data_IF_154926907038
#
_entry.id   IF_154926907038
#
_cell.length_a   1.000
_cell.length_b   1.000
_cell.length_c   1.000
_cell.angle_alpha   90.00
_cell.angle_beta   90.00
_cell.angle_gamma   90.00
#
_symmetry.space_group_name_H-M   'P 1'
#
loop_
_entity.id
_entity.type
_entity.pdbx_description
1 polymer ?
#
# COMPACT_ATOMS: atom_id res chain seq x y z
N UNK A 1 -1.43 22.46 10.09
CA UNK A 1 -1.94 20.85 9.82
C UNK A 1 -1.17 20.29 9.12
N UNK A 2 -0.59 19.31 9.42
CA UNK A 2 -0.56 18.30 7.72
C UNK A 2 -2.07 17.21 7.76
N UNK A 3 -2.46 17.89 6.26
CA UNK A 3 -3.39 16.94 5.72
C UNK A 3 -3.35 15.52 5.47
N UNK A 4 -3.54 14.65 5.94
CA UNK A 4 -4.06 12.95 5.35
C UNK A 4 -4.96 12.78 4.56
N UNK A 5 -4.31 12.36 3.37
CA UNK A 5 -5.44 11.74 2.52
C UNK A 5 -5.35 10.30 2.57
N UNK A 6 -6.47 9.82 2.43
CA UNK A 6 -6.71 7.95 2.33
C UNK A 6 -6.77 7.86 0.99
N UNK A 7 -5.79 6.87 0.18
CA UNK A 7 -5.88 6.65 -0.98
C UNK A 7 -6.30 5.15 -1.46
N UNK A 8 -7.18 4.74 -1.67
CA UNK A 8 -7.50 3.40 -2.45
C UNK A 8 -7.85 3.29 -3.78
N UNK A 9 -7.74 1.73 -4.41
CA UNK A 9 -7.99 1.76 -5.99
C UNK A 9 -9.84 1.95 -6.17
N UNK A 10 -9.98 1.17 -6.92
CA UNK A 10 -11.58 1.52 -7.02
C UNK A 10 -11.88 0.20 -7.16
N UNK A 11 -11.13 -0.80 -6.60
CA UNK A 11 -11.90 -2.55 -6.55
C UNK A 11 -13.31 -2.73 -5.92
N UNK A 12 -14.16 -3.10 -6.87
CA UNK A 12 -15.65 -3.42 -6.04
C UNK A 12 -15.95 -3.52 -4.56
N UNK A 13 -15.26 -4.19 -4.05
CA UNK A 13 -14.89 -4.28 -2.13
C UNK A 13 -14.26 -2.76 -1.81
N UNK A 14 -13.75 -1.98 -2.31
CA UNK A 14 -13.45 -0.48 -1.99
C UNK A 14 -14.74 0.53 -2.49
N UNK A 15 -15.49 0.11 -3.34
CA UNK A 15 -16.50 1.39 -3.87
C UNK A 15 -17.52 0.72 -3.46
N UNK A 16 -17.67 -0.49 -2.73
CA UNK A 16 -19.17 -0.99 -1.85
C UNK A 16 -19.50 -0.08 -1.01
N UNK A 17 -21.39 0.40 -0.81
CA UNK A 17 -21.48 0.98 0.01
C UNK A 17 -20.99 0.81 1.20
N UNK A 18 -21.21 -0.05 2.18
CA UNK A 18 -20.67 -0.55 3.66
C UNK A 18 -19.42 0.24 3.47
N UNK A 19 -18.48 -0.26 2.86
CA UNK A 19 -16.82 0.16 2.66
C UNK A 19 -16.80 1.34 2.64
N UNK A 20 -17.63 2.34 1.58
CA UNK A 20 -17.68 3.57 1.31
C UNK A 20 -18.57 4.75 2.84
N UNK A 21 -19.49 4.03 3.09
CA UNK A 21 -20.53 4.64 4.53
C UNK A 21 -18.96 4.64 5.61
N UNK A 22 -18.33 3.35 5.81
CA UNK A 22 -17.42 2.94 6.95
C UNK A 22 -16.25 4.48 7.18
N UNK A 23 -15.50 4.43 5.15
CA UNK A 23 -14.56 5.33 5.32
C UNK A 23 -14.92 6.73 5.25
N UNK A 24 -16.29 7.21 4.79
CA UNK A 24 -17.02 8.63 5.19
C UNK A 24 -16.69 8.88 6.83
N UNK A 25 -17.23 7.81 7.39
CA UNK A 25 -17.33 8.01 8.75
C UNK A 25 -16.00 8.11 9.66
N UNK A 26 -15.30 7.23 9.04
CA UNK A 26 -13.37 7.41 9.92
C UNK A 26 -12.53 7.98 9.71
N UNK A 27 -12.60 8.08 8.03
CA UNK A 27 -11.23 8.89 7.73
C UNK A 27 -11.67 10.52 7.10
N UNK A 28 -12.77 10.99 8.36
CA UNK A 28 -12.95 12.49 8.20
C UNK A 28 -13.75 13.03 6.39
N UNK A 29 -14.10 11.88 5.61
CA UNK A 29 -14.55 12.13 4.30
C UNK A 29 -12.66 12.31 3.30
N UNK A 30 -11.99 11.98 4.01
CA UNK A 30 -10.53 12.25 2.92
C UNK A 30 -10.37 11.30 2.46
N UNK A 31 -11.30 10.78 1.14
CA UNK A 31 -11.21 9.57 0.80
C UNK A 31 -11.11 9.51 -0.70
N UNK A 32 -9.80 9.57 -1.50
CA UNK A 32 -9.79 9.14 -3.15
C UNK A 32 -9.41 8.64 -3.32
N UNK A 33 -9.96 8.23 -4.99
CA UNK A 33 -9.55 7.28 -5.49
C UNK A 33 -8.41 7.12 -6.85
N UNK A 34 -7.26 6.72 -7.15
CA UNK A 34 -6.65 6.79 -7.62
C UNK A 34 -6.46 5.79 -8.54
N UNK A 35 -6.25 5.40 -9.70
CA UNK A 35 -5.89 4.52 -10.97
C UNK A 35 -4.13 4.03 -10.87
N UNK A 36 -3.51 4.66 -10.62
CA UNK A 36 -2.09 4.64 -9.83
C UNK A 36 -1.98 4.67 -8.23
N UNK A 37 -1.89 3.57 -7.48
CA UNK A 37 -1.66 3.74 -6.18
C UNK A 37 -0.10 3.50 -5.73
N UNK A 38 0.58 4.23 -4.82
CA UNK A 38 2.30 4.09 -4.72
C UNK A 38 2.63 2.88 -3.88
N UNK A 39 1.50 2.31 -3.11
CA UNK A 39 1.58 1.20 -2.53
C UNK A 39 1.89 0.15 -3.39
N UNK A 40 1.35 0.16 -5.27
CA UNK A 40 1.83 -0.89 -6.15
C UNK A 40 3.58 -0.96 -6.14
N UNK A 41 3.71 0.11 -6.11
CA UNK A 41 5.27 0.29 -5.95
C UNK A 41 6.29 -0.31 -4.98
N UNK A 42 5.84 -0.09 -3.65
CA UNK A 42 6.01 -1.14 -2.24
C UNK A 42 6.01 -2.19 -2.48
N UNK A 43 4.97 -3.34 -2.76
CA UNK A 43 5.01 -3.95 -3.29
C UNK A 43 5.68 -4.84 -4.28
N UNK A 44 6.11 -4.17 -5.33
CA UNK A 44 6.86 -4.65 -6.18
C UNK A 44 8.64 -4.76 -5.22
N UNK A 45 8.89 -4.07 -4.42
CA UNK A 45 9.75 -4.08 -3.75
C UNK A 45 9.79 -5.07 -2.62
N UNK A 46 8.85 -5.42 -2.26
CA UNK A 46 8.81 -6.53 -0.75
C UNK A 46 8.42 -7.83 -1.67
N UNK A 47 7.96 -8.13 -2.71
CA UNK A 47 7.68 -9.80 -3.93
C UNK A 47 9.04 -9.72 -3.80
N UNK A 48 10.09 -8.48 -4.64
CA UNK A 48 11.11 -8.99 -5.42
C UNK A 48 12.10 -9.86 -3.97
N UNK A 49 12.16 -9.08 -2.70
CA UNK A 49 12.74 -9.79 -1.53
C UNK A 49 12.65 -10.80 -0.71
N UNK A 50 11.07 -10.99 -0.99
CA UNK A 50 10.38 -11.87 -0.72
C UNK A 50 10.80 -13.35 -1.63
N UNK A 51 10.65 -13.09 -2.99
CA UNK A 51 10.75 -14.32 -3.62
C UNK A 51 12.19 -14.31 -3.88
N UNK A 52 13.13 -13.63 -3.62
CA UNK A 52 14.79 -13.37 -3.47
C UNK A 52 14.99 -15.20 -3.66
N UNK A 53 15.81 -15.83 -4.22
CA UNK A 53 16.34 -17.13 -4.44
C UNK A 53 16.97 -17.35 -3.33
N UNK A 54 16.24 -18.85 -2.90
CA UNK A 54 15.66 -19.50 -3.15
C UNK A 54 14.19 -19.51 -2.40
N UNK A 55 13.44 -19.53 -3.79
CA UNK A 55 12.25 -19.08 -2.83
C UNK A 55 11.33 -19.70 -2.14
N UNK A 56 10.41 -19.39 -1.10
CA UNK A 56 9.67 -19.61 -0.35
C UNK A 56 9.25 -20.62 -0.81
N UNK A 57 8.67 -21.95 -0.33
CA UNK A 57 8.08 -23.43 -0.39
C UNK A 57 7.26 -23.68 0.20
N UNK A 58 6.88 -22.97 1.38
CA UNK A 58 6.24 -22.65 2.81
C UNK A 58 5.58 -21.74 3.16
N UNK A 59 3.98 -21.94 3.54
CA UNK A 59 3.00 -20.45 3.91
C UNK A 59 4.28 -20.21 4.94
N UNK A 60 5.01 -20.59 5.92
CA UNK A 60 5.76 -19.73 7.03
C UNK A 60 6.73 -19.52 6.53
N UNK A 61 7.77 -19.99 5.72
CA UNK A 61 8.83 -19.19 5.18
C UNK A 61 8.49 -18.44 4.13
N UNK A 62 7.18 -18.24 3.71
CA UNK A 62 6.51 -16.89 2.93
C UNK A 62 6.22 -16.35 4.01
N UNK A 63 5.26 -16.03 4.84
CA UNK A 63 5.17 -15.00 6.22
C UNK A 63 6.38 -14.35 6.97
N UNK A 64 7.26 -15.25 6.88
CA UNK A 64 8.29 -15.12 7.51
C UNK A 64 9.33 -13.82 6.78
N UNK A 65 9.60 -14.13 5.43
CA UNK A 65 9.94 -13.35 4.22
C UNK A 65 9.55 -11.90 4.36
N UNK A 66 8.41 -12.12 4.16
CA UNK A 66 7.29 -10.63 3.89
C UNK A 66 7.37 -10.17 4.95
N UNK A 67 7.56 -10.22 5.96
CA UNK A 67 7.68 -9.68 7.32
C UNK A 67 9.25 -8.86 7.26
N UNK A 68 10.23 -9.64 7.31
CA UNK A 68 11.73 -9.32 6.91
C UNK A 68 11.70 -7.99 5.78
N UNK A 69 11.09 -8.41 4.43
CA UNK A 69 10.95 -7.65 3.77
C UNK A 69 10.86 -6.11 4.13
N UNK A 70 9.56 -6.26 4.27
CA UNK A 70 8.62 -5.07 5.33
C UNK A 70 9.39 -4.46 6.10
N UNK A 71 10.52 -5.01 7.28
CA UNK A 71 10.92 -4.35 8.06
C UNK A 71 12.16 -3.68 7.58
N UNK A 72 12.97 -3.85 6.17
CA UNK A 72 13.93 -3.74 5.60
C UNK A 72 13.52 -2.16 4.68
N UNK A 73 12.79 -2.44 4.45
CA UNK A 73 11.75 -0.67 3.55
C UNK A 73 12.45 0.15 4.70
N UNK A 74 13.52 1.02 4.06
CA UNK A 74 13.81 1.89 4.72
C UNK A 74 12.57 3.65 4.54
N UNK A 75 12.26 4.69 5.58
CA UNK A 75 11.56 5.74 5.69
C UNK A 75 12.15 6.62 4.40
N UNK A 76 13.23 6.61 3.79
CA UNK A 76 13.65 7.52 2.95
C UNK A 76 12.72 6.75 1.48
N UNK A 77 12.66 5.23 1.44
CA UNK A 77 12.23 5.04 0.08
C UNK A 77 10.60 4.94 0.27
N UNK A 78 10.55 4.55 1.33
CA UNK A 78 8.53 5.21 1.46
C UNK A 78 8.42 6.81 1.19
N UNK A 79 9.19 7.46 1.49
CA UNK A 79 9.14 8.97 1.34
C UNK A 79 9.25 9.12 -0.39
N UNK A 80 10.45 8.48 -0.98
CA UNK A 80 10.39 8.50 -2.50
C UNK A 80 9.19 8.11 -3.15
N UNK A 81 8.93 6.87 -2.69
CA UNK A 81 7.49 6.54 -3.67
C UNK A 81 6.26 7.41 -3.64
N UNK A 82 6.14 7.99 -2.16
CA UNK A 82 5.04 9.04 -2.12
C UNK A 82 4.96 10.21 -2.68
N UNK A 83 6.38 10.50 -2.69
CA UNK A 83 6.77 11.89 -4.17
C UNK A 83 6.96 11.45 -5.12
N UNK A 84 7.17 10.78 -5.53
CA UNK A 84 6.99 9.76 -7.02
C UNK A 84 5.79 10.01 -7.67
N UNK A 85 4.76 9.89 -6.80
CA UNK A 85 3.19 9.72 -7.15
C UNK A 85 2.86 11.57 -8.00
N UNK A 86 2.90 11.40 -9.29
CA UNK A 86 2.49 12.94 -9.76
C UNK A 86 1.14 13.97 -8.86
N UNK A 87 1.63 14.53 -8.26
CA UNK A 87 0.67 14.95 -7.97
C UNK A 87 -0.54 15.55 -8.53
N UNK A 88 -1.36 14.97 -8.74
CA UNK A 88 -2.72 15.24 -9.18
C UNK A 88 -3.62 15.43 -7.80
N UNK A 89 -3.49 16.80 -7.72
CA UNK A 89 -4.91 17.53 -7.11
C UNK A 89 -6.01 17.91 -8.51
#
# INVERSE_FOLDING_TARGET
KRSMLFVQDGAPAHTAKASQDWCKKNQNGRLTHLTSNPIENLWSIIDEETYRDPQPRTMTSLKSRLKKAWRNVSLSTLSELSHSMPQRL
#
